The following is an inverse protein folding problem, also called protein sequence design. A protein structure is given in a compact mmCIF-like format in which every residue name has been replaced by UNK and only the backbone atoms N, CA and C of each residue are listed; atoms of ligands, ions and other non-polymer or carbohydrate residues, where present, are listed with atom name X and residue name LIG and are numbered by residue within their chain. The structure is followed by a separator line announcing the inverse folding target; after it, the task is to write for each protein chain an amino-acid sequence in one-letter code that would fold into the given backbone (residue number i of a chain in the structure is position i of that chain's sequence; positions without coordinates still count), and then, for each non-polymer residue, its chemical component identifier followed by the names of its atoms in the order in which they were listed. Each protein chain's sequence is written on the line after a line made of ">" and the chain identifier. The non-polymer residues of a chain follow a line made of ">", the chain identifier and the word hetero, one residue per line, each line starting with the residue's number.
data_IF_510712371777
#
_entry.id   IF_510712371777
#
_cell.length_a   1.000
_cell.length_b   1.000
_cell.length_c   1.000
_cell.angle_alpha   90.00
_cell.angle_beta   90.00
_cell.angle_gamma   90.00
#
_symmetry.space_group_name_H-M   'P 1'
#
loop_
_entity.id
_entity.type
_entity.pdbx_description
1 polymer ?
#
# COMPACT_ATOMS: atom_id res chain seq x y z
N UNK A 1 39.96 -44.04 -30.36
CA UNK A 1 40.18 -45.77 -29.88
C UNK A 1 39.14 -45.74 -28.43
N UNK A 2 38.34 -47.04 -29.14
CA UNK A 2 37.71 -47.18 -28.17
C UNK A 2 36.43 -47.03 -27.64
N UNK A 3 35.20 -47.16 -28.35
CA UNK A 3 33.88 -48.24 -28.42
C UNK A 3 33.55 -48.84 -27.14
N UNK A 4 32.31 -48.90 -26.76
CA UNK A 4 31.14 -49.77 -26.60
C UNK A 4 30.32 -49.37 -25.65
N UNK A 5 29.26 -49.60 -25.79
CA UNK A 5 27.84 -49.96 -26.36
C UNK A 5 26.73 -50.79 -25.43
N UNK A 6 26.19 -50.34 -25.54
CA UNK A 6 24.46 -50.92 -25.04
C UNK A 6 24.03 -52.47 -24.08
N UNK A 7 23.14 -51.64 -23.58
CA UNK A 7 22.32 -53.27 -23.32
C UNK A 7 20.82 -52.27 -23.06
N UNK A 8 19.53 -52.60 -23.98
CA UNK A 8 18.17 -52.85 -23.39
C UNK A 8 17.97 -53.88 -22.70
N UNK A 9 17.19 -53.90 -21.75
CA UNK A 9 16.11 -55.22 -21.09
C UNK A 9 15.04 -54.59 -20.67
N UNK A 10 13.91 -55.36 -21.84
CA UNK A 10 12.21 -54.99 -21.72
C UNK A 10 11.98 -56.29 -20.75
N UNK A 11 11.44 -56.27 -20.03
CA UNK A 11 10.17 -57.27 -19.20
C UNK A 11 9.14 -57.10 -19.44
N UNK A 12 8.59 -57.63 -20.23
CA UNK A 12 6.89 -57.86 -20.23
C UNK A 12 6.62 -58.76 -18.95
N UNK A 13 5.46 -58.75 -18.54
CA UNK A 13 5.07 -59.81 -17.11
C UNK A 13 3.65 -59.73 -17.71
N UNK A 14 2.98 -61.02 -18.01
CA UNK A 14 1.71 -61.82 -18.22
C UNK A 14 0.67 -61.75 -17.13
N UNK A 15 -0.62 -61.41 -17.74
CA UNK A 15 -2.20 -61.31 -17.34
C UNK A 15 -1.77 -63.00 -16.60
N UNK A 16 -2.32 -63.03 -15.48
CA UNK A 16 -2.61 -64.39 -14.92
C UNK A 16 -4.17 -64.37 -14.10
N UNK A 17 -5.47 -65.10 -15.09
CA UNK A 17 -6.28 -64.81 -14.46
C UNK A 17 -6.72 -65.90 -13.82
N UNK A 18 -7.11 -66.00 -12.45
CA UNK A 18 -7.50 -66.57 -11.59
C UNK A 18 -9.38 -66.88 -11.38
N UNK A 19 -10.23 -67.59 -11.92
CA UNK A 19 -11.71 -67.55 -11.60
C UNK A 19 -12.07 -68.50 -10.33
N UNK A 20 -12.37 -67.46 -9.15
CA UNK A 20 -12.75 -68.75 -7.51
C UNK A 20 -14.08 -68.03 -7.94
N UNK A 21 -14.95 -68.63 -7.91
CA UNK A 21 -16.40 -68.81 -7.69
C UNK A 21 -16.81 -68.75 -6.27
N UNK A 22 -17.45 -67.88 -5.37
CA UNK A 22 -17.59 -67.91 -4.11
C UNK A 22 -18.93 -66.80 -4.02
N UNK A 23 -19.76 -67.85 -3.66
CA UNK A 23 -20.83 -67.21 -2.42
C UNK A 23 -21.27 -65.65 -2.28
N UNK A 24 -22.17 -65.45 -2.79
CA UNK A 24 -23.02 -63.90 -2.31
C UNK A 24 -23.70 -63.77 -1.14
N UNK A 25 -23.22 -63.41 -0.30
CA UNK A 25 -23.85 -62.74 0.81
C UNK A 25 -24.33 -61.47 0.86
N UNK A 26 -25.51 -61.37 0.34
CA UNK A 26 -26.42 -59.49 0.38
C UNK A 26 -26.03 -59.34 2.19
N UNK A 27 -25.16 -58.24 2.65
CA UNK A 27 -25.24 -57.66 3.59
C UNK A 27 -25.16 -55.77 2.99
N UNK A 28 -26.68 -55.49 2.79
CA UNK A 28 -27.05 -54.40 2.72
C UNK A 28 -26.50 -53.39 3.85
N UNK A 29 -25.03 -52.79 3.54
CA UNK A 29 -24.87 -51.14 4.42
C UNK A 29 -25.24 -50.08 3.47
N UNK A 30 -26.61 -49.76 4.03
CA UNK A 30 -26.69 -48.23 3.12
C UNK A 30 -25.91 -47.57 3.55
N UNK A 31 -24.87 -47.03 2.29
CA UNK A 31 -24.35 -45.26 2.52
C UNK A 31 -25.00 -44.46 2.57
N UNK A 32 -25.67 -43.90 3.51
CA UNK A 32 -25.82 -42.90 4.50
C UNK A 32 -25.43 -41.78 3.10
N UNK A 33 -25.43 -41.38 2.11
CA UNK A 33 -25.18 -39.95 1.17
C UNK A 33 -26.00 -38.98 2.27
N UNK A 34 -24.50 -38.16 3.35
CA UNK A 34 -25.12 -37.35 3.74
C UNK A 34 -24.60 -35.49 2.48
N UNK A 35 -26.09 -35.52 2.07
CA UNK A 35 -26.36 -34.51 1.20
C UNK A 35 -26.18 -33.31 1.94
N UNK A 36 -24.57 -32.83 1.76
CA UNK A 36 -24.35 -31.51 2.17
C UNK A 36 -25.65 -30.50 1.63
N UNK A 37 -26.30 -30.34 2.59
CA UNK A 37 -27.04 -28.99 2.90
C UNK A 37 -25.67 -27.85 2.35
N UNK A 38 -26.27 -27.01 1.39
CA UNK A 38 -26.03 -25.92 1.08
C UNK A 38 -26.08 -25.20 2.25
N UNK A 39 -25.01 -24.77 3.05
CA UNK A 39 -25.17 -23.26 4.00
C UNK A 39 -25.77 -22.25 2.74
N UNK A 40 -26.58 -21.74 2.91
CA UNK A 40 -27.05 -20.65 2.27
C UNK A 40 -25.84 -19.72 2.89
N UNK A 41 -24.77 -18.73 2.41
CA UNK A 41 -24.38 -17.56 2.33
C UNK A 41 -25.61 -16.86 2.31
N UNK A 42 -25.81 -15.99 3.76
CA UNK A 42 -26.67 -15.18 3.67
C UNK A 42 -25.38 -14.08 3.41
N UNK A 43 -25.82 -13.30 1.93
CA UNK A 43 -25.54 -11.93 1.50
C UNK A 43 -25.98 -11.27 2.34
N UNK A 44 -24.69 -10.57 3.41
CA UNK A 44 -24.61 -9.21 4.04
C UNK A 44 -24.80 -8.19 3.12
N UNK A 45 -26.49 -7.83 3.31
CA UNK A 45 -26.81 -6.72 2.41
C UNK A 45 -25.94 -5.58 3.19
N UNK A 46 -25.28 -4.93 1.85
CA UNK A 46 -24.66 -3.53 2.47
C UNK A 46 -25.60 -2.31 3.44
N UNK A 47 -24.91 -1.79 4.06
CA UNK A 47 -25.99 -0.88 5.02
C UNK A 47 -25.88 0.37 4.41
N UNK A 48 -26.98 0.77 3.15
CA UNK A 48 -26.73 1.96 2.56
C UNK A 48 -26.12 3.38 3.55
N UNK A 49 -26.44 3.37 4.70
CA UNK A 49 -26.75 4.56 5.72
C UNK A 49 -24.72 4.30 5.87
N UNK A 50 -24.01 3.34 6.19
CA UNK A 50 -22.67 3.36 5.86
C UNK A 50 -21.84 4.22 4.81
N UNK A 51 -22.22 3.25 4.02
CA UNK A 51 -22.13 3.97 2.55
C UNK A 51 -22.21 5.51 2.16
N UNK A 52 -23.41 6.29 2.28
CA UNK A 52 -23.51 7.41 2.44
C UNK A 52 -22.46 8.23 3.42
N UNK A 53 -22.27 7.59 4.94
CA UNK A 53 -21.49 8.46 5.44
C UNK A 53 -20.15 8.26 5.11
N UNK A 54 -20.21 7.07 4.47
CA UNK A 54 -18.22 7.34 3.96
C UNK A 54 -17.82 8.37 2.41
N UNK A 55 -19.42 8.42 2.12
CA UNK A 55 -19.36 9.59 1.04
C UNK A 55 -19.28 10.49 1.51
N UNK A 56 -20.38 11.27 2.28
CA UNK A 56 -20.15 12.48 2.59
C UNK A 56 -18.46 12.95 3.68
N UNK A 57 -18.22 12.05 4.18
CA UNK A 57 -16.70 12.48 4.82
C UNK A 57 -15.87 12.35 3.78
N UNK A 58 -15.46 12.01 2.56
CA UNK A 58 -14.84 12.03 1.39
C UNK A 58 -14.99 13.49 0.38
N UNK A 59 -16.37 13.62 0.53
CA UNK A 59 -16.43 14.55 -0.48
C UNK A 59 -16.48 15.99 1.00
N UNK A 60 -16.29 15.98 1.96
CA UNK A 60 -15.32 16.76 2.93
C UNK A 60 -14.22 17.54 3.32
N UNK A 61 -13.56 16.47 1.63
CA UNK A 61 -11.38 16.82 1.20
C UNK A 61 -11.68 17.52 0.83
N UNK A 62 -10.61 18.03 0.53
CA UNK A 62 -10.00 19.40 -0.50
C UNK A 62 -9.90 18.77 -1.58
N UNK A 63 -9.88 17.57 -1.94
CA UNK A 63 -9.53 16.63 -2.78
C UNK A 63 -10.32 15.25 -3.00
N UNK A 64 -11.51 15.42 -2.77
CA UNK A 64 -12.13 13.71 -2.89
C UNK A 64 -11.76 12.74 -3.15
N UNK A 65 -11.22 13.32 -4.74
CA UNK A 65 -10.71 11.86 -5.72
C UNK A 65 -9.73 11.30 -5.34
N UNK A 66 -8.95 11.86 -4.52
CA UNK A 66 -7.67 11.39 -3.96
C UNK A 66 -7.86 10.19 -3.11
N UNK A 67 -9.40 10.02 -2.27
CA UNK A 67 -10.11 8.90 -1.64
C UNK A 67 -10.61 7.67 -2.43
N UNK A 68 -11.18 6.62 -2.17
CA UNK A 68 -12.00 6.08 -2.90
C UNK A 68 -12.59 5.13 -1.22
N UNK A 69 -13.73 5.40 -0.96
CA UNK A 69 -14.75 3.90 0.05
C UNK A 69 -14.68 2.46 -0.22
N UNK A 70 -14.65 1.88 0.71
CA UNK A 70 -14.74 0.00 0.37
C UNK A 70 -15.40 -0.03 -0.31
N UNK A 71 -16.95 0.85 -0.19
CA UNK A 71 -18.11 0.71 -0.66
C UNK A 71 -18.26 1.02 -2.23
N UNK A 72 -17.97 1.80 -2.43
CA UNK A 72 -17.71 2.42 -3.81
C UNK A 72 -16.54 1.66 -4.65
N UNK A 73 -15.29 1.12 -4.13
CA UNK A 73 -14.54 0.07 -4.55
C UNK A 73 -15.41 -1.13 -4.71
N UNK A 74 -15.73 -1.41 -4.00
CA UNK A 74 -16.99 -2.41 -4.53
C UNK A 74 -17.18 -3.08 -5.56
N UNK A 75 -18.50 -1.63 -5.57
CA UNK A 75 -19.26 -1.37 -7.11
C UNK A 75 -18.33 -1.21 -8.28
N UNK A 76 -16.91 -1.01 -7.88
CA UNK A 76 -16.36 -1.00 -9.39
C UNK A 76 -15.37 -2.12 -9.31
N UNK A 77 -15.03 -3.29 -8.65
CA UNK A 77 -14.83 -4.60 -8.62
C UNK A 77 -14.42 -5.07 -10.18
N UNK A 78 -15.64 -4.88 -11.05
CA UNK A 78 -15.78 -5.69 -12.26
C UNK A 78 -15.50 -4.79 -13.90
N UNK A 79 -14.98 -2.98 -12.95
CA UNK A 79 -14.92 -2.57 -14.35
C UNK A 79 -13.49 -2.62 -14.44
N UNK A 80 -13.40 -2.62 -15.84
CA UNK A 80 -12.29 -3.30 -16.79
C UNK A 80 -10.92 -2.42 -16.42
N UNK A 81 -11.34 -0.75 -16.04
CA UNK A 81 -10.53 -0.01 -15.81
C UNK A 81 -9.74 -0.07 -14.71
N UNK A 82 -10.43 -0.58 -13.49
CA UNK A 82 -9.78 -0.60 -12.19
C UNK A 82 -9.06 -1.03 -11.96
N UNK A 83 -7.48 -0.66 -11.52
CA UNK A 83 -6.65 -1.55 -11.24
C UNK A 83 -5.56 -1.45 -9.82
N UNK A 84 -6.15 -2.33 -8.94
CA UNK A 84 -5.85 -2.62 -7.59
C UNK A 84 -4.47 -2.88 -6.64
N UNK A 85 -3.98 -2.19 -6.78
CA UNK A 85 -2.73 -2.72 -6.25
C UNK A 85 -2.57 -3.10 -4.14
N UNK A 86 -1.85 -4.39 -4.12
CA UNK A 86 -1.85 -4.55 -2.96
C UNK A 86 -0.33 -3.97 -2.40
N UNK A 87 0.08 -3.02 -1.34
CA UNK A 87 1.35 -2.39 -1.45
C UNK A 87 1.79 -2.99 0.03
N UNK A 88 1.51 -4.33 0.46
CA UNK A 88 1.42 -4.37 1.68
C UNK A 88 2.71 -5.23 1.86
N UNK A 89 3.46 -5.59 1.01
CA UNK A 89 4.44 -6.14 0.65
C UNK A 89 6.09 -5.29 1.25
N UNK A 90 6.10 -4.89 2.48
CA UNK A 90 7.84 -4.16 2.79
C UNK A 90 8.46 -4.90 2.76
N UNK A 91 8.66 -6.36 2.72
CA UNK A 91 9.39 -7.24 2.06
C UNK A 91 8.82 -8.24 1.36
N UNK A 92 9.66 -9.90 0.92
CA UNK A 92 9.13 -10.47 0.56
C UNK A 92 8.55 -11.55 1.49
N UNK A 93 9.06 -11.86 2.66
CA UNK A 93 8.83 -12.47 3.73
C UNK A 93 7.29 -11.73 4.36
N UNK A 94 6.86 -10.55 4.44
CA UNK A 94 5.59 -9.65 4.79
C UNK A 94 4.63 -10.08 3.58
N UNK A 95 4.96 -10.14 2.35
CA UNK A 95 4.08 -9.94 1.43
C UNK A 95 3.55 -11.69 1.32
N UNK A 96 4.78 -12.64 1.71
CA UNK A 96 3.84 -14.13 1.49
C UNK A 96 3.61 -14.64 3.06
N UNK A 97 3.43 -13.75 3.98
CA UNK A 97 3.09 -14.12 5.23
C UNK A 97 1.72 -12.88 5.24
N UNK A 98 0.94 -12.24 4.00
CA UNK A 98 0.09 -11.43 4.30
C UNK A 98 -0.86 -11.39 3.23
N UNK A 99 -0.46 -11.40 2.03
CA UNK A 99 -1.13 -11.49 0.47
C UNK A 99 -2.06 -12.80 0.49
N UNK A 100 -1.18 -13.65 0.52
CA UNK A 100 -1.78 -15.39 0.07
C UNK A 100 -2.91 -15.35 1.42
N UNK A 101 -3.12 -15.00 2.32
CA UNK A 101 -4.09 -15.07 3.31
C UNK A 101 -5.25 -14.16 3.62
N UNK A 102 -5.42 -13.62 2.49
CA UNK A 102 -6.93 -12.67 2.58
C UNK A 102 -6.10 -11.24 1.75
N UNK A 103 -6.40 -10.63 0.84
CA UNK A 103 -6.34 -9.83 -0.50
C UNK A 103 -7.98 -9.18 -0.92
N UNK A 104 -7.77 -8.27 -1.54
CA UNK A 104 -8.99 -7.40 -2.34
C UNK A 104 -9.20 -8.11 -3.46
N UNK A 105 -10.43 -8.85 -3.49
CA UNK A 105 -10.43 -9.58 -5.49
C UNK A 105 -9.51 -8.26 -6.34
N UNK A 106 -8.78 -8.89 -7.03
CA UNK A 106 -8.35 -8.61 -8.39
C UNK A 106 -7.31 -8.12 -7.83
N UNK A 107 -6.45 -7.41 -6.52
CA UNK A 107 -5.51 -6.75 -6.22
C UNK A 107 -4.65 -7.87 -6.87
N UNK A 108 -3.46 -6.55 -7.23
CA UNK A 108 -1.98 -7.37 -7.96
C UNK A 108 -1.21 -6.88 -6.49
N UNK A 109 -0.14 -7.84 -5.56
CA UNK A 109 0.92 -7.57 -5.02
C UNK A 109 2.32 -7.08 -5.46
N UNK A 110 2.83 -5.92 -4.90
CA UNK A 110 3.85 -5.02 -5.22
C UNK A 110 4.85 -5.19 -3.86
N UNK A 111 5.92 -5.32 -3.96
CA UNK A 111 6.57 -5.31 -3.32
C UNK A 111 7.42 -3.87 -2.83
N UNK A 112 7.49 -3.05 -1.86
CA UNK A 112 8.40 -1.92 -1.86
C UNK A 112 9.44 -1.52 -2.70
N UNK A 113 10.73 -3.08 -2.56
CA UNK A 113 11.64 -2.85 -3.30
C UNK A 113 11.46 -2.25 -5.34
N UNK A 114 10.15 -2.86 -5.82
CA UNK A 114 9.64 -2.38 -6.70
C UNK A 114 9.28 -1.20 -7.30
N UNK A 115 9.48 -0.40 -6.30
CA UNK A 115 9.37 1.04 -6.29
C UNK A 115 10.70 1.95 -5.84
N UNK A 116 11.46 1.12 -5.90
CA UNK A 116 12.84 2.16 -4.68
C UNK A 116 13.44 2.24 -5.63
N UNK A 117 14.67 2.82 -5.57
CA UNK A 117 15.79 3.14 -6.74
C UNK A 117 16.57 1.97 -6.58
N UNK A 118 17.26 1.11 -7.67
CA UNK A 118 18.30 0.48 -7.19
C UNK A 118 19.40 0.50 -6.50
N UNK A 119 20.18 1.67 -6.90
CA UNK A 119 21.29 1.94 -6.13
C UNK A 119 21.12 2.69 -4.94
N UNK A 120 19.85 3.05 -4.60
CA UNK A 120 19.88 4.25 -3.92
C UNK A 120 18.43 3.58 -2.59
N UNK A 121 18.81 3.05 -1.85
CA UNK A 121 17.85 2.08 -1.18
C UNK A 121 16.64 2.46 -0.37
N UNK A 122 15.56 3.01 -0.42
CA UNK A 122 14.71 3.56 0.67
C UNK A 122 14.67 5.31 -0.87
N UNK A 123 15.10 5.64 -1.95
CA UNK A 123 14.33 6.26 -2.59
C UNK A 123 13.62 5.87 -3.20
N UNK A 124 12.56 6.63 -3.92
CA UNK A 124 11.69 6.31 -4.52
C UNK A 124 12.80 6.35 -6.43
N UNK A 125 11.91 5.43 -6.89
CA UNK A 125 12.31 4.91 -8.46
C UNK A 125 12.05 6.13 -9.39
N UNK A 126 13.19 5.96 -10.50
CA UNK A 126 13.13 7.06 -11.51
C UNK A 126 11.89 6.94 -11.91
N UNK A 127 11.19 7.94 -13.33
CA UNK A 127 9.84 7.49 -13.69
C UNK A 127 10.17 6.33 -14.69
N UNK A 128 10.72 6.30 -15.20
CA UNK A 128 11.20 5.04 -16.63
C UNK A 128 10.90 3.94 -16.14
N UNK A 129 11.65 3.70 -14.32
CA UNK A 129 11.68 2.49 -13.60
C UNK A 129 10.18 2.03 -13.22
N UNK A 130 9.86 2.85 -12.75
CA UNK A 130 8.64 3.18 -12.21
C UNK A 130 7.44 2.58 -12.86
N UNK A 131 7.27 3.05 -14.93
CA UNK A 131 6.54 3.13 -15.62
C UNK A 131 6.28 1.36 -16.36
N UNK A 132 8.24 0.75 -16.04
CA UNK A 132 8.13 0.09 -16.61
C UNK A 132 7.65 -1.10 -15.27
N UNK A 133 7.81 -1.25 -14.44
CA UNK A 133 7.10 -2.12 -13.06
C UNK A 133 6.12 -2.33 -13.26
N UNK A 134 5.11 -0.81 -13.18
CA UNK A 134 3.79 -0.72 -13.31
C UNK A 134 3.12 -1.42 -14.57
N UNK A 135 3.63 -1.18 -15.50
CA UNK A 135 3.69 -1.62 -17.23
C UNK A 135 3.59 -3.42 -17.10
N UNK A 136 4.62 -4.24 -16.51
CA UNK A 136 4.83 -5.41 -16.08
C UNK A 136 3.21 -5.81 -15.29
N UNK A 137 3.37 -5.20 -14.33
CA UNK A 137 2.19 -5.34 -13.10
C UNK A 137 0.71 -5.31 -14.38
N UNK A 138 0.85 -4.92 -15.33
CA UNK A 138 -0.41 -4.69 -16.45
C UNK A 138 -1.21 -3.46 -16.00
N UNK A 139 -0.70 -2.01 -15.29
CA UNK A 139 -1.37 -1.24 -15.29
C UNK A 139 -1.32 -0.49 -16.98
N UNK A 140 -2.31 0.44 -17.49
CA UNK A 140 -2.39 1.23 -18.62
C UNK A 140 -2.33 2.49 -18.04
N UNK A 141 -2.00 2.88 -19.56
CA UNK A 141 -2.61 4.63 -19.20
C UNK A 141 -3.76 4.89 -18.77
N UNK A 142 -4.72 4.41 -19.20
CA UNK A 142 -6.11 4.75 -18.92
C UNK A 142 -7.01 4.24 -17.08
N UNK A 143 -5.53 2.98 -16.63
CA UNK A 143 -5.78 2.31 -15.12
C UNK A 143 -6.33 3.20 -14.55
N UNK A 144 -7.38 3.02 -13.85
CA UNK A 144 -8.34 3.99 -12.54
C UNK A 144 -7.52 3.08 -11.36
N UNK A 145 -6.08 3.28 -10.97
CA UNK A 145 -5.21 2.98 -10.19
C UNK A 145 -5.84 3.34 -8.64
N UNK A 146 -6.31 1.82 -7.53
CA UNK A 146 -6.47 2.09 -6.31
C UNK A 146 -5.77 1.41 -5.29
N UNK A 147 -4.59 1.87 -4.63
CA UNK A 147 -3.96 1.58 -3.85
C UNK A 147 -4.47 1.28 -2.32
N UNK A 148 -3.88 -0.02 -1.87
CA UNK A 148 -4.11 -0.18 -0.41
C UNK A 148 -2.78 -0.76 0.22
N UNK A 149 -2.66 -0.98 1.68
CA UNK A 149 -1.75 -1.31 2.19
C UNK A 149 -1.63 -0.36 3.91
N UNK A 150 -0.15 -1.23 4.28
CA UNK A 150 -0.05 -0.55 6.02
C UNK A 150 1.14 0.15 5.72
N UNK A 151 1.04 1.07 6.72
CA UNK A 151 2.52 1.93 7.13
C UNK A 151 2.64 3.03 5.94
N UNK A 152 1.97 3.31 5.14
CA UNK A 152 2.12 4.39 4.25
C UNK A 152 3.12 4.21 2.92
N UNK A 153 2.97 2.75 2.96
CA UNK A 153 3.31 2.23 1.30
C UNK A 153 2.37 2.73 0.49
N UNK A 154 1.36 2.47 0.82
CA UNK A 154 0.20 2.31 -0.49
C UNK A 154 0.48 4.96 -0.73
N UNK A 155 0.43 5.22 0.35
CA UNK A 155 0.94 6.79 0.45
C UNK A 155 1.96 7.42 -0.66
N UNK A 156 3.24 5.96 -0.38
CA UNK A 156 4.41 6.31 -0.95
C UNK A 156 4.00 6.41 -2.46
N UNK A 157 3.58 5.24 -2.86
CA UNK A 157 3.22 5.23 -4.27
C UNK A 157 2.43 5.86 -4.80
N UNK A 158 1.41 6.66 -4.30
CA UNK A 158 0.39 7.45 -4.56
C UNK A 158 1.27 8.66 -4.93
N UNK A 159 2.20 8.78 -3.78
CA UNK A 159 2.84 10.21 -4.04
C UNK A 159 3.99 10.24 -5.28
N UNK A 160 4.22 9.33 -5.38
CA UNK A 160 5.05 8.91 -6.62
C UNK A 160 4.67 8.72 -7.59
N UNK A 161 3.26 8.32 -7.80
CA UNK A 161 2.58 8.47 -9.44
C UNK A 161 1.80 10.09 -9.21
N UNK A 162 1.61 10.98 -8.49
CA UNK A 162 1.79 12.40 -8.19
C UNK A 162 2.93 13.11 -9.23
N UNK A 163 3.67 12.99 -8.05
CA UNK A 163 4.69 13.67 -8.71
C UNK A 163 5.37 13.24 -9.65
N UNK A 164 4.93 12.04 -10.78
CA UNK A 164 5.70 12.08 -12.27
C UNK A 164 4.59 12.49 -13.11
N UNK A 165 3.30 13.19 -12.60
CA UNK A 165 2.33 13.34 -13.04
C UNK A 165 1.11 12.46 -13.59
N UNK A 166 1.24 11.72 -13.03
CA UNK A 166 0.29 10.33 -13.39
C UNK A 166 -1.60 10.91 -11.95
N UNK A 167 -2.82 11.32 -12.49
CA UNK A 167 -3.67 12.03 -11.33
C UNK A 167 -4.69 10.54 -11.52
N UNK A 168 -4.36 9.72 -12.12
CA UNK A 168 -5.24 8.90 -12.00
C UNK A 168 -5.50 7.29 -10.74
N UNK A 169 -4.79 7.94 -9.45
CA UNK A 169 -4.26 7.55 -8.55
C UNK A 169 -5.67 7.69 -7.39
N UNK A 170 -6.03 6.48 -6.66
CA UNK A 170 -6.54 6.48 -5.37
C UNK A 170 -5.91 5.98 -4.36
N UNK A 171 -6.49 6.14 -2.99
CA UNK A 171 -5.84 5.25 -1.97
C UNK A 171 -7.54 5.10 -0.99
N UNK A 172 -7.61 4.21 -1.06
CA UNK A 172 -8.66 3.03 -0.43
C UNK A 172 -8.57 3.38 1.03
N UNK A 173 -9.85 4.08 1.46
CA UNK A 173 -9.90 4.60 2.83
C UNK A 173 -10.27 3.39 3.57
N UNK A 174 -9.46 2.98 4.98
CA UNK A 174 -9.58 2.08 5.68
C UNK A 174 -8.48 0.55 5.08
N UNK A 175 -8.28 0.67 4.26
CA UNK A 175 -8.00 -0.23 3.60
C UNK A 175 -8.77 -1.91 3.67
N UNK A 176 -7.51 -2.93 3.61
CA UNK A 176 -8.59 -4.15 4.02
C UNK A 176 -9.09 -4.10 5.07
N UNK A 177 -8.78 -4.01 6.38
CA UNK A 177 -9.59 -4.27 7.59
C UNK A 177 -10.51 -3.58 7.28
N UNK A 178 -10.48 -2.01 6.95
CA UNK A 178 -12.42 -1.77 6.73
C UNK A 178 -13.48 -2.39 5.60
N UNK A 179 -12.45 -2.66 4.55
CA UNK A 179 -13.03 -3.77 3.47
C UNK A 179 -13.42 -5.21 4.43
N UNK A 180 -12.80 -6.04 5.33
CA UNK A 180 -13.26 -6.76 5.97
C UNK A 180 -14.66 -6.84 6.62
N UNK A 181 -15.00 -5.67 7.46
CA UNK A 181 -15.09 -4.94 8.52
C UNK A 181 -16.69 -5.07 7.94
N UNK A 182 -16.81 -4.27 7.06
CA UNK A 182 -17.39 -3.36 5.67
C UNK A 182 -18.15 -4.96 5.37
N UNK A 183 -17.89 -6.88 5.43
CA UNK A 183 -18.15 -7.90 5.50
C UNK A 183 -17.97 -8.04 3.96
N UNK A 184 -16.87 -7.88 3.22
CA UNK A 184 -16.86 -8.00 2.07
C UNK A 184 -15.80 -9.45 1.67
N UNK A 185 -16.00 -10.13 0.96
CA UNK A 185 -15.17 -11.08 0.26
C UNK A 185 -13.60 -10.72 0.23
N UNK A 186 -12.65 -12.13 0.28
CA UNK A 186 -11.68 -11.62 0.06
C UNK A 186 -10.65 -12.80 -0.82
N UNK A 187 -9.79 -12.22 -1.22
CA UNK A 187 -9.28 -13.55 -2.53
C UNK A 187 -7.98 -14.06 -1.51
N UNK A 188 -7.57 -15.28 -1.85
CA UNK A 188 -6.49 -16.02 -1.52
C UNK A 188 -5.67 -16.48 -3.12
N UNK A 189 -6.44 -16.45 -3.97
CA UNK A 189 -5.40 -16.65 -5.42
C UNK A 189 -4.94 -15.80 -5.90
N UNK A 190 -3.60 -15.50 -6.71
CA UNK A 190 -3.04 -14.86 -6.55
C UNK A 190 -3.88 -13.94 -7.93
N UNK A 191 -3.35 -12.66 -7.80
CA UNK A 191 -3.82 -11.95 -9.14
C UNK A 191 -2.91 -11.67 -10.25
N UNK A 192 -3.12 -11.96 -11.53
CA UNK A 192 -2.25 -11.31 -12.24
C UNK A 192 -2.84 -11.07 -13.89
N UNK A 193 -2.39 -9.81 -13.94
CA UNK A 193 -2.91 -9.21 -15.09
C UNK A 193 -2.09 -9.26 -16.16
N UNK A 194 -2.04 -9.46 -17.59
CA UNK A 194 -1.07 -9.55 -18.69
C UNK A 194 -0.55 -7.69 -18.75
N UNK A 195 0.88 -8.14 -19.06
CA UNK A 195 1.84 -6.73 -19.04
C UNK A 195 0.31 -6.00 -20.29
N UNK A 196 0.74 -4.44 -19.67
CA UNK A 196 0.26 -2.97 -20.49
C UNK A 196 1.79 -1.95 -20.34
N UNK A 197 1.14 -1.40 -21.77
CA UNK A 197 1.61 0.32 -21.35
C UNK A 197 1.48 1.14 -20.64
N UNK A 198 2.72 1.46 -19.53
CA UNK A 198 2.22 2.64 -18.61
C UNK A 198 2.98 3.25 -18.95
N UNK A 199 2.80 4.60 -19.05
CA UNK A 199 3.87 6.15 -19.51
C UNK A 199 3.48 7.24 -18.79
N UNK A 200 4.41 8.12 -18.09
CA UNK A 200 4.31 9.41 -17.72
C UNK A 200 4.12 10.55 -18.56
N UNK A 201 3.56 11.22 -18.71
CA UNK A 201 3.52 12.57 -19.08
C UNK A 201 4.66 13.34 -18.22
N UNK A 202 5.53 13.10 -18.44
CA UNK A 202 6.73 14.13 -18.02
C UNK A 202 6.56 15.26 -17.99
N UNK A 203 5.78 16.05 -18.96
CA UNK A 203 5.72 17.44 -19.02
C UNK A 203 4.78 17.58 -17.61
N UNK A 204 4.27 16.97 -17.50
CA UNK A 204 3.29 17.21 -16.41
C UNK A 204 3.42 16.93 -14.87
N UNK A 205 5.15 16.92 -14.72
CA UNK A 205 5.98 16.19 -13.86
C UNK A 205 5.61 17.56 -12.54
N UNK A 206 5.58 17.22 -11.57
CA UNK A 206 5.23 17.72 -10.27
C UNK A 206 6.55 17.65 -9.17
N UNK A 207 7.63 17.55 -9.96
CA UNK A 207 8.58 16.52 -8.74
C UNK A 207 9.33 18.10 -7.97
N UNK A 208 9.08 19.11 -8.47
CA UNK A 208 9.77 20.39 -8.02
C UNK A 208 8.88 20.87 -6.66
N UNK A 209 7.32 20.56 -7.25
CA UNK A 209 6.20 21.37 -6.08
C UNK A 209 6.30 20.30 -4.66
N UNK A 210 6.31 19.12 -5.17
CA UNK A 210 6.30 17.84 -4.32
C UNK A 210 6.97 17.10 -3.32
N UNK A 211 8.48 17.11 -3.90
CA UNK A 211 9.78 16.53 -3.57
C UNK A 211 10.41 17.67 -2.90
N UNK A 212 11.09 17.53 -1.08
CA UNK A 212 12.02 17.89 -1.14
C UNK A 212 13.53 17.34 -0.92
N UNK A 213 14.84 18.43 -1.54
CA UNK A 213 15.79 17.67 -1.72
C UNK A 213 16.38 18.18 -0.73
N UNK A 214 17.90 17.66 -0.06
CA UNK A 214 18.92 17.75 1.02
C UNK A 214 18.73 19.13 1.22
N UNK A 215 19.24 20.43 -0.16
CA UNK A 215 19.03 21.60 0.20
C UNK A 215 17.96 22.68 0.62
N UNK A 216 16.63 21.88 0.28
CA UNK A 216 15.48 22.68 0.41
C UNK A 216 15.55 22.51 2.39
N UNK A 217 15.87 21.28 2.63
CA UNK A 217 15.70 21.01 4.11
C UNK A 217 16.79 21.69 5.31
N UNK A 218 17.83 21.39 4.54
CA UNK A 218 19.07 22.65 5.18
C UNK A 218 19.00 23.96 5.58
N UNK A 219 18.10 24.81 4.34
CA UNK A 219 17.63 25.72 4.00
C UNK A 219 16.46 26.21 5.11
N UNK A 220 15.45 25.40 5.31
CA UNK A 220 14.41 25.78 6.47
C UNK A 220 14.17 25.63 7.65
N UNK A 221 15.41 24.65 7.99
CA UNK A 221 16.06 24.93 9.44
C UNK A 221 16.49 26.04 10.38
N UNK A 222 15.44 26.84 10.63
CA UNK A 222 15.58 28.03 11.25
C UNK A 222 14.47 29.03 10.59
N UNK A 223 14.32 28.97 9.46
CA UNK A 223 13.26 29.56 8.49
C UNK A 223 11.89 29.76 9.57
N UNK A 224 11.66 30.56 10.00
CA UNK A 224 10.09 31.43 10.25
C UNK A 224 8.90 31.04 9.27
N UNK A 225 9.15 30.84 8.25
CA UNK A 225 8.21 30.93 6.85
C UNK A 225 7.92 29.31 6.33
N UNK A 226 8.59 28.42 7.14
CA UNK A 226 8.76 27.11 7.26
C UNK A 226 8.45 26.13 8.40
N UNK A 227 8.08 24.89 8.04
CA UNK A 227 7.77 24.09 8.63
C UNK A 227 8.00 22.79 8.61
N UNK A 228 9.55 21.93 9.52
CA UNK A 228 9.45 20.78 9.27
C UNK A 228 8.91 20.21 9.82
N UNK A 229 8.34 18.96 9.62
CA UNK A 229 7.55 17.86 10.34
C UNK A 229 8.25 16.70 10.20
N UNK A 230 8.01 15.74 11.67
CA UNK A 230 8.64 14.30 11.42
C UNK A 230 7.31 13.71 11.50
N UNK A 231 7.18 12.97 10.53
CA UNK A 231 6.07 11.81 10.47
C UNK A 231 6.02 10.81 11.34
N UNK A 232 7.38 10.19 11.79
CA UNK A 232 7.53 9.48 12.55
C UNK A 232 7.07 9.29 14.00
N UNK A 233 6.56 7.71 14.59
CA UNK A 233 6.15 8.10 15.80
C UNK A 233 6.81 9.00 17.08
N UNK A 234 5.76 9.44 17.95
CA UNK A 234 7.00 10.29 19.07
C UNK A 234 7.94 10.06 20.18
N UNK A 235 7.73 9.10 20.24
CA UNK A 235 9.12 8.29 20.96
C UNK A 235 10.77 8.32 20.03
N UNK A 236 10.41 7.87 18.56
CA UNK A 236 11.41 8.27 17.61
C UNK A 236 11.72 9.30 17.50
N UNK A 237 10.77 10.46 17.29
CA UNK A 237 11.06 11.56 17.47
C UNK A 237 11.46 12.30 18.98
N UNK A 238 11.20 11.82 20.16
CA UNK A 238 11.83 12.44 21.08
C UNK A 238 12.93 11.37 21.09
N UNK A 239 13.34 10.63 20.85
CA UNK A 239 14.90 10.12 20.97
C UNK A 239 15.98 11.10 19.76
N UNK A 240 15.66 11.11 18.26
CA UNK A 240 16.31 12.02 17.83
C UNK A 240 15.53 12.69 16.60
N UNK A 241 15.37 14.30 15.87
CA UNK A 241 15.05 14.52 15.11
C UNK A 241 15.73 15.73 14.72
N UNK A 242 15.50 15.96 13.15
CA UNK A 242 15.61 17.36 12.77
C UNK A 242 15.71 18.50 13.69
N UNK A 243 16.33 19.32 13.69
CA UNK A 243 16.61 20.67 14.42
C UNK A 243 15.51 21.46 13.80
N UNK A 244 14.60 21.83 14.95
CA UNK A 244 13.57 22.99 14.97
C UNK A 244 11.92 22.24 14.07
N UNK A 245 12.08 20.61 13.90
CA UNK A 245 11.31 20.03 13.55
C UNK A 245 9.85 19.97 14.91
N UNK A 246 8.48 19.65 14.13
CA UNK A 246 7.72 19.21 15.01
C UNK A 246 6.84 18.19 14.87
N UNK A 247 6.82 17.17 15.66
CA UNK A 247 6.02 15.94 15.40
C UNK A 247 4.81 15.52 15.04
N UNK A 248 4.21 15.19 14.30
CA UNK A 248 2.89 14.84 13.52
C UNK A 248 3.23 13.46 13.16
N UNK A 249 2.95 12.74 14.12
CA UNK A 249 2.99 11.28 14.08
C UNK A 249 1.70 10.59 12.82
N UNK A 250 2.33 10.18 11.76
CA UNK A 250 1.27 9.47 10.89
C UNK A 250 0.59 8.84 11.39
N UNK A 251 0.47 7.98 12.57
CA UNK A 251 -0.54 7.31 13.57
C UNK A 251 -2.23 8.12 13.79
N UNK A 252 -1.45 9.34 14.12
CA UNK A 252 -2.55 10.44 14.23
C UNK A 252 -3.85 10.78 13.50
N UNK A 253 -3.28 10.19 12.12
CA UNK A 253 -4.08 10.96 10.98
C UNK A 253 -5.10 9.94 10.70
N UNK A 254 -5.64 8.88 11.68
CA UNK A 254 -6.10 7.95 11.55
C UNK A 254 -7.53 7.33 12.77
N UNK A 255 -8.38 7.25 12.25
CA UNK A 255 -9.62 6.67 13.14
C UNK A 255 -8.92 5.34 13.80
N UNK A 256 -9.67 4.44 14.55
CA UNK A 256 -9.54 3.28 14.81
C UNK A 256 -10.01 2.10 13.78
N UNK A 257 -11.08 2.39 13.24
CA UNK A 257 -11.13 1.59 11.97
C UNK A 257 -10.09 1.36 10.41
N UNK A 258 -9.34 2.44 10.66
CA UNK A 258 -7.92 3.06 10.08
C UNK A 258 -8.20 3.58 8.81
N UNK A 259 -9.60 4.21 8.73
CA UNK A 259 -10.19 5.64 7.98
C UNK A 259 -9.36 6.54 8.65
N UNK A 260 -8.85 7.76 7.52
CA UNK A 260 -8.52 8.66 7.70
C UNK A 260 -9.61 9.77 8.72
N UNK A 261 -9.16 10.36 9.63
CA UNK A 261 -9.93 11.25 10.59
C UNK A 261 -10.50 12.22 9.42
N UNK A 262 -11.52 13.02 10.00
CA UNK A 262 -12.20 14.29 8.69
C UNK A 262 -11.61 15.27 8.62
N UNK A 263 -11.75 16.03 7.78
CA UNK A 263 -10.66 17.24 7.10
C UNK A 263 -10.92 18.42 8.36
N UNK A 264 -11.83 18.43 9.42
CA UNK A 264 -11.70 19.13 10.50
C UNK A 264 -11.15 18.98 11.28
N UNK A 265 -10.68 17.40 11.70
CA UNK A 265 -9.96 17.19 12.92
C UNK A 265 -8.37 16.80 12.09
N UNK A 266 -8.46 16.57 11.10
CA UNK A 266 -6.77 16.96 10.41
C UNK A 266 -6.62 18.08 10.56
N UNK A 267 -6.83 18.98 10.55
CA UNK A 267 -7.00 20.80 10.26
C UNK A 267 -6.66 20.62 12.37
N UNK A 268 -7.33 20.35 12.95
CA UNK A 268 -7.28 20.77 14.73
C UNK A 268 -5.81 19.94 15.05
N UNK A 269 -5.14 18.82 14.22
CA UNK A 269 -4.17 18.04 14.59
C UNK A 269 -2.80 19.07 14.11
N UNK A 270 -3.63 19.33 12.57
CA UNK A 270 -1.87 20.41 12.17
C UNK A 270 -2.10 21.73 12.97
N UNK A 271 -2.87 22.07 13.13
CA UNK A 271 -2.88 23.73 14.22
C UNK A 271 -2.22 23.54 15.31
N UNK A 272 -2.69 22.41 15.87
CA UNK A 272 -2.00 22.03 17.09
C UNK A 272 -0.82 22.21 16.82
N UNK A 273 0.00 21.69 15.70
CA UNK A 273 1.52 21.66 16.05
C UNK A 273 1.77 22.66 14.97
N UNK A 274 1.21 23.82 14.72
CA UNK A 274 1.66 25.22 13.91
C UNK A 274 2.26 24.72 12.50
N UNK A 275 1.22 23.72 12.49
CA UNK A 275 0.99 23.37 10.80
C UNK A 275 0.38 24.25 9.76
N UNK A 276 0.25 25.15 9.08
CA UNK A 276 -0.76 25.94 8.51
C UNK A 276 -0.62 26.69 7.15
N UNK A 277 -1.37 26.73 6.82
CA UNK A 277 -1.83 26.93 5.21
C UNK A 277 -1.00 27.77 4.72
N UNK A 278 -0.33 28.72 5.24
CA UNK A 278 0.34 30.00 4.78
C UNK A 278 1.86 29.76 5.43
N UNK A 279 2.05 28.36 5.85
CA UNK A 279 3.72 27.91 5.39
C UNK A 279 3.75 27.16 4.62
N UNK A 280 5.40 27.21 4.28
CA UNK A 280 5.74 25.68 3.50
C UNK A 280 5.91 24.67 4.27
N UNK A 281 5.67 23.59 4.36
CA UNK A 281 5.96 22.38 5.19
C UNK A 281 6.84 21.46 4.14
N UNK A 282 7.73 21.22 5.05
CA UNK A 282 8.33 20.00 5.02
C UNK A 282 8.32 18.72 5.60
N UNK A 283 8.07 17.61 5.06
CA UNK A 283 7.40 16.20 6.19
C UNK A 283 8.96 15.23 5.90
N UNK A 284 8.91 14.36 6.67
CA UNK A 284 10.35 13.92 6.94
C UNK A 284 9.80 12.30 7.24
N UNK A 285 10.98 11.48 7.32
CA UNK A 285 10.51 10.20 8.27
C UNK A 285 11.59 9.95 8.80
N UNK A 286 11.82 8.64 8.41
CA UNK A 286 13.06 7.22 8.47
C UNK A 286 13.99 7.30 7.00
N UNK A 287 12.64 6.94 6.06
CA UNK A 287 13.00 6.55 4.23
C UNK A 287 11.94 7.22 3.26
N UNK A 288 10.91 8.17 4.04
CA UNK A 288 9.87 9.06 2.68
C UNK A 288 8.67 8.16 2.94
N UNK A 289 8.36 6.88 3.44
CA UNK A 289 7.29 6.07 3.33
C UNK A 289 6.26 6.85 4.54
N UNK A 290 6.19 7.01 5.75
CA UNK A 290 5.49 7.38 6.49
C UNK A 290 5.40 9.16 6.56
N UNK A 291 6.10 9.51 6.26
CA UNK A 291 5.87 11.43 5.76
C UNK A 291 5.35 11.23 4.89
N UNK A 292 5.14 10.50 3.57
CA UNK A 292 3.86 10.40 2.48
C UNK A 292 2.61 9.88 3.25
N UNK A 293 2.55 9.69 4.00
CA UNK A 293 0.85 9.83 4.77
C UNK A 293 0.65 11.06 5.08
N UNK A 294 1.47 11.91 5.67
CA UNK A 294 1.22 13.27 6.46
C UNK A 294 1.05 13.96 4.82
N UNK A 295 2.18 14.01 4.21
CA UNK A 295 2.40 14.84 2.82
C UNK A 295 0.44 14.84 2.38
N UNK A 296 0.00 13.74 1.91
CA UNK A 296 -1.33 13.31 1.45
C UNK A 296 -2.27 13.76 2.06
N UNK A 297 -2.30 13.75 4.00
CA UNK A 297 -3.29 14.77 4.83
C UNK A 297 -3.05 16.10 4.60
N UNK A 298 -1.92 16.77 4.23
CA UNK A 298 -2.06 17.80 4.19
C UNK A 298 -2.52 18.69 3.04
N UNK A 299 -1.82 18.08 2.01
CA UNK A 299 -1.66 18.21 0.29
C UNK A 299 -3.04 17.81 -0.26
N UNK A 300 -3.52 16.62 0.04
CA UNK A 300 -4.89 16.52 -0.75
C UNK A 300 -5.95 16.32 -0.13
N UNK A 301 -5.63 16.08 1.55
CA UNK A 301 -7.08 16.11 2.57
C UNK A 301 -7.13 17.65 2.81
N UNK A 302 -6.37 18.46 3.26
CA UNK A 302 -6.29 19.82 4.03
C UNK A 302 -6.13 20.63 2.66
N UNK A 303 -5.62 20.39 0.87
CA UNK A 303 -5.72 21.34 0.20
C UNK A 303 -4.22 22.03 0.27
N UNK A 304 -3.13 22.36 1.50
CA UNK A 304 -2.45 22.72 2.01
C UNK A 304 -1.33 23.35 0.75
N UNK A 305 -0.71 24.41 -0.12
CA UNK A 305 -0.77 24.64 -1.40
C UNK A 305 0.96 24.45 -1.44
N UNK A 306 1.75 24.21 -0.45
CA UNK A 306 3.37 23.73 -0.31
C UNK A 306 3.41 23.39 0.61
N UNK A 307 3.24 22.12 0.03
CA UNK A 307 3.63 20.83 1.05
C UNK A 307 4.66 20.02 0.30
N UNK A 308 6.00 19.63 0.88
CA UNK A 308 6.86 18.78 -0.01
C UNK A 308 7.51 17.30 0.80
N UNK A 309 7.45 16.80 0.26
CA UNK A 309 7.64 15.32 1.22
C UNK A 309 9.79 15.17 0.87
N UNK A 310 10.36 14.82 1.59
CA UNK A 310 11.59 14.85 2.16
C UNK A 310 11.94 13.38 1.40
N UNK A 311 12.62 12.98 0.84
CA UNK A 311 12.43 11.56 0.11
C UNK A 311 13.46 10.78 0.69
N UNK A 312 15.27 11.56 1.37
CA UNK A 312 16.10 11.19 1.64
C UNK A 312 15.65 11.40 3.20
N UNK A 313 14.78 11.75 3.79
CA UNK A 313 14.39 11.76 5.00
C UNK A 313 15.55 11.92 5.90
N UNK A 314 15.70 11.30 7.72
CA UNK A 314 16.37 11.15 8.61
C UNK A 314 17.51 10.47 8.28
N UNK A 315 17.59 9.46 7.40
CA UNK A 315 18.35 8.95 7.30
C UNK A 315 19.95 9.33 6.25
N UNK A 316 19.49 10.11 5.11
CA UNK A 316 20.17 11.27 4.21
C UNK A 316 20.44 11.99 4.90
N UNK A 317 20.11 12.59 5.75
CA UNK A 317 20.25 13.46 6.52
C UNK A 317 21.68 13.49 7.96
N UNK A 318 21.23 12.21 8.37
CA UNK A 318 22.46 11.56 9.54
C UNK A 318 23.71 11.25 8.55
N UNK A 319 23.51 10.78 7.75
CA UNK A 319 24.72 9.92 6.65
C UNK A 319 25.39 11.37 5.93
N UNK A 320 24.91 12.28 5.42
CA UNK A 320 25.35 13.55 5.40
C UNK A 320 26.00 14.52 6.70
N UNK A 321 26.49 13.71 8.19
CA UNK A 321 26.77 14.19 9.36
C UNK A 321 25.91 15.36 9.65
N UNK A 322 24.98 15.62 9.61
CA UNK A 322 24.46 16.59 10.09
C UNK A 322 24.03 17.01 11.58
N UNK A 323 23.69 17.80 12.47
CA UNK A 323 22.94 17.85 13.28
C UNK A 323 21.80 17.27 13.87
N UNK A 324 21.37 16.75 14.88
CA UNK A 324 20.61 16.40 15.38
C UNK A 324 19.77 16.43 16.63
N UNK A 325 18.54 16.65 17.07
CA UNK A 325 18.04 17.27 18.15
C UNK A 325 17.82 15.94 19.07
N UNK A 326 17.72 16.53 20.57
CA UNK A 326 17.10 14.94 21.46
C UNK A 326 16.74 15.44 22.55
N UNK A 327 15.21 14.88 22.65
CA UNK A 327 14.65 15.23 23.93
C UNK A 327 14.52 13.69 24.99
N UNK A 328 14.96 12.68 24.19
CA UNK A 328 15.02 11.67 25.45
C UNK A 328 16.51 10.86 25.03
N UNK A 329 17.12 10.60 26.39
CA UNK A 329 18.24 9.99 25.94
C UNK A 329 18.77 8.34 25.59
N UNK A 330 17.28 7.42 25.91
CA UNK A 330 17.48 6.32 25.45
C UNK A 330 16.92 6.04 24.09
N UNK A 331 17.30 5.68 23.24
CA UNK A 331 17.00 4.63 22.52
C UNK A 331 15.17 4.20 22.07
N UNK A 332 14.43 4.16 21.45
CA UNK A 332 13.08 3.76 21.68
C UNK A 332 12.90 2.11 21.30
N UNK A 333 12.29 1.32 21.99
CA UNK A 333 12.56 -0.09 21.84
C UNK A 333 11.34 0.09 20.46
N UNK A 334 11.80 -0.35 19.25
CA UNK A 334 11.36 -1.17 18.08
C UNK A 334 11.06 -2.31 18.26
N UNK A 335 9.39 -2.41 18.23
CA UNK A 335 8.91 -4.11 18.09
C UNK A 335 9.03 -4.34 16.58
N UNK A 336 9.90 -5.27 16.40
CA UNK A 336 10.09 -5.99 14.98
C UNK A 336 8.64 -6.60 14.61
#
# INVERSE_FOLDING_TARGET
>A
MVTKRTLLAACLLTVLIVLGAGVVLLGGCARKETVAVPVAVEEKKEDPGLHQAAEEKIAGYTRPEALISVYELNRRLEDSGTFIIDTRGRSFKVLQASYPFGHIPGAVPVLHSNYCHPAYPGRIAAPLQLQDFLGKCGAGAESNIVLYGNDGLQARLYWALKMYGFDNVKILDGGLDKWKEAGYDVATASSRRPPDTFEFDLADSKAEQTMAVFNDVAAAVGDSGCVIVDARRNDEYLYKHMPGSVNLSSEELFNQDKTFKTAPELKVLAEAKKITPDKKVIVYSNAGVRSSLVWFALSELLGYPEVKNYDGSLQEWIKLERETEKSLQTKPVTLQ
#
